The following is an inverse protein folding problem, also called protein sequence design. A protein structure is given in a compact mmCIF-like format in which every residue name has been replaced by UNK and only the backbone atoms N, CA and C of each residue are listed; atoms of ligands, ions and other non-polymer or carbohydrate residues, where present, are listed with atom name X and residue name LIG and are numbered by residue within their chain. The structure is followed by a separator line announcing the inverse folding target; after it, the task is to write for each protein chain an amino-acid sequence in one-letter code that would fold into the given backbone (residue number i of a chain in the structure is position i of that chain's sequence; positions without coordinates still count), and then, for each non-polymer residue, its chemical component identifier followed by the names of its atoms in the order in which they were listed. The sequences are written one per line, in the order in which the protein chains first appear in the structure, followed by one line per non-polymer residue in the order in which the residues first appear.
data_IF_716279745806
#
_entry.id   IF_716279745806
#
_cell.length_a   1.000
_cell.length_b   1.000
_cell.length_c   1.000
_cell.angle_alpha   90.00
_cell.angle_beta   90.00
_cell.angle_gamma   90.00
#
_symmetry.space_group_name_H-M   'P 1'
#
loop_
_entity.id
_entity.type
_entity.pdbx_description
1 polymer ?
#
# COMPACT_ATOMS: atom_id res chain seq x y z
N UNK A 1 46.79 20.24 2.80
CA UNK A 1 45.64 21.17 1.62
C UNK A 1 45.07 20.16 0.47
N UNK A 2 45.34 18.94 -0.26
CA UNK A 2 44.78 18.19 -1.05
C UNK A 2 43.96 17.34 -0.06
N UNK A 3 44.15 17.14 0.41
CA UNK A 3 43.39 15.92 1.73
C UNK A 3 42.33 16.28 2.02
N UNK A 4 42.25 17.53 2.35
CA UNK A 4 41.44 18.31 3.08
C UNK A 4 40.08 18.35 2.02
N UNK A 5 40.60 19.12 0.82
CA UNK A 5 39.74 18.74 -0.44
C UNK A 5 39.05 17.44 -0.86
N UNK A 6 39.90 16.57 -0.76
CA UNK A 6 39.12 15.18 -0.82
C UNK A 6 38.35 15.02 -0.50
N UNK A 7 38.53 14.80 1.37
CA UNK A 7 37.79 14.34 2.33
C UNK A 7 36.16 15.18 2.34
N UNK A 8 36.23 16.77 1.36
CA UNK A 8 35.12 17.51 1.19
C UNK A 8 34.61 17.03 0.40
N UNK A 9 34.98 16.49 -0.91
CA UNK A 9 34.10 16.15 -1.99
C UNK A 9 33.35 14.76 -1.76
N UNK A 10 34.22 14.10 -0.81
CA UNK A 10 33.71 12.75 -0.37
C UNK A 10 32.22 12.77 0.38
N UNK A 11 32.40 14.12 1.54
CA UNK A 11 31.14 13.88 2.30
C UNK A 11 30.35 14.84 1.39
N UNK A 12 30.56 15.81 0.61
CA UNK A 12 29.51 16.44 -0.26
C UNK A 12 28.58 14.88 -0.85
N UNK A 13 29.37 14.27 -1.73
CA UNK A 13 28.73 13.53 -2.05
C UNK A 13 28.23 11.88 -1.70
N UNK A 14 28.41 11.92 -0.63
CA UNK A 14 27.49 11.28 0.40
C UNK A 14 25.75 11.73 0.93
N UNK A 15 26.15 13.53 0.92
CA UNK A 15 25.11 13.96 1.39
C UNK A 15 24.21 13.91 0.16
N UNK A 16 24.57 14.06 -1.36
CA UNK A 16 23.90 14.44 -2.31
C UNK A 16 23.19 12.75 -2.49
N UNK A 17 23.78 11.64 -2.12
CA UNK A 17 23.68 10.54 -2.47
C UNK A 17 22.37 10.28 -1.27
N UNK A 18 22.59 10.82 0.38
CA UNK A 18 21.27 10.25 0.69
C UNK A 18 20.01 11.41 0.28
N UNK A 19 20.21 12.52 -0.12
CA UNK A 19 19.04 13.25 -0.58
C UNK A 19 18.66 12.70 -1.24
N UNK A 20 19.21 12.21 -2.56
CA UNK A 20 18.73 11.39 -3.58
C UNK A 20 17.81 10.54 -3.12
N UNK A 21 18.76 9.40 -1.88
CA UNK A 21 17.24 7.97 -1.68
C UNK A 21 16.54 8.53 -0.71
N UNK A 22 16.41 9.89 0.50
CA UNK A 22 15.34 10.57 0.93
C UNK A 22 14.08 11.04 -0.18
N UNK A 23 14.45 11.77 -1.03
CA UNK A 23 13.59 12.35 -2.28
C UNK A 23 12.73 11.19 -2.97
N UNK A 24 13.78 9.66 -3.41
CA UNK A 24 12.74 9.00 -3.70
C UNK A 24 11.31 8.14 -2.69
N UNK A 25 11.81 8.54 -1.15
CA UNK A 25 10.71 8.10 -0.49
C UNK A 25 9.35 9.19 -0.96
N UNK A 26 8.72 9.15 -2.01
CA UNK A 26 7.04 9.95 -1.87
C UNK A 26 6.48 9.60 -0.62
N UNK A 27 5.95 10.38 0.05
CA UNK A 27 4.91 9.61 0.91
C UNK A 27 4.30 8.66 0.50
N UNK A 28 3.54 7.38 0.50
CA UNK A 28 2.76 7.11 -0.24
C UNK A 28 1.53 7.28 0.46
N UNK A 29 0.62 8.04 -0.38
CA UNK A 29 -0.51 8.11 -0.35
C UNK A 29 -1.50 7.00 0.59
N UNK A 30 -2.59 7.58 1.84
CA UNK A 30 -2.79 6.44 2.52
C UNK A 30 -3.93 5.67 2.20
N UNK A 31 -4.23 4.71 1.44
CA UNK A 31 -5.71 4.06 0.66
C UNK A 31 -6.32 3.72 1.74
N UNK A 32 -5.93 3.25 2.73
CA UNK A 32 -6.49 2.44 3.40
C UNK A 32 -7.36 3.31 4.41
N UNK A 33 -9.07 3.64 3.79
CA UNK A 33 -9.67 4.33 3.98
C UNK A 33 -11.12 3.99 4.18
N UNK A 34 -12.25 3.93 4.99
CA UNK A 34 -13.81 3.48 4.56
C UNK A 34 -13.91 3.50 3.19
N UNK A 35 -13.89 4.98 2.46
CA UNK A 35 -14.49 4.98 1.21
C UNK A 35 -13.46 3.83 0.33
N UNK A 36 -12.47 3.86 0.00
CA UNK A 36 -11.69 2.69 -0.74
C UNK A 36 -12.05 1.39 -0.35
N UNK A 37 -12.07 0.85 1.03
CA UNK A 37 -12.54 -0.86 1.47
C UNK A 37 -13.85 -0.95 0.82
N UNK A 38 -15.04 0.68 0.44
CA UNK A 38 -16.22 0.25 0.30
C UNK A 38 -16.59 0.19 -1.39
N UNK A 39 -15.75 0.98 -2.13
CA UNK A 39 -15.00 0.44 -3.38
C UNK A 39 -14.72 -0.79 -4.24
N UNK A 40 -13.73 -1.37 -3.15
CA UNK A 40 -13.06 -2.46 -3.35
C UNK A 40 -13.91 -3.75 -3.03
N UNK A 41 -15.16 -3.79 -1.95
CA UNK A 41 -15.90 -4.73 -1.85
C UNK A 41 -17.11 -4.76 -2.75
N UNK A 42 -17.39 -3.66 -2.93
CA UNK A 42 -18.79 -3.26 -4.22
C UNK A 42 -18.68 -3.55 -5.45
N UNK A 43 -17.05 -2.91 -6.00
CA UNK A 43 -17.00 -3.13 -7.37
C UNK A 43 -16.88 -4.13 -7.97
N UNK A 44 -17.74 -4.66 -9.27
CA UNK A 44 -17.62 -5.81 -9.77
C UNK A 44 -16.13 -6.21 -10.71
N UNK A 45 -15.18 -5.16 -10.73
CA UNK A 45 -14.19 -5.57 -11.40
C UNK A 45 -12.72 -5.75 -10.25
N UNK A 46 -13.02 -5.71 -8.60
CA UNK A 46 -12.34 -6.17 -7.40
C UNK A 46 -11.64 -7.44 -7.69
N UNK A 47 -12.32 -8.36 -7.96
CA UNK A 47 -11.93 -10.48 -7.90
C UNK A 47 -10.78 -10.17 -9.55
N UNK A 48 -11.11 -9.54 -10.59
CA UNK A 48 -10.75 -9.62 -11.80
C UNK A 48 -9.58 -8.55 -11.78
N UNK A 49 -9.21 -7.51 -11.16
CA UNK A 49 -8.20 -6.77 -10.98
C UNK A 49 -6.78 -6.67 -9.80
N UNK A 50 -7.44 -7.77 -8.91
CA UNK A 50 -6.63 -8.62 -7.73
C UNK A 50 -5.39 -9.37 -8.35
N UNK A 51 -4.07 -8.93 -7.96
CA UNK A 51 -3.67 -10.15 -8.01
C UNK A 51 -3.91 -11.22 -6.78
N UNK A 52 -4.72 -11.24 -5.80
CA UNK A 52 -5.09 -11.60 -4.82
C UNK A 52 -6.66 -12.36 -4.85
N UNK A 53 -6.93 -13.08 -4.16
CA UNK A 53 -7.93 -13.95 -3.95
C UNK A 53 -8.64 -12.58 -3.08
N UNK A 54 -9.68 -12.08 -3.18
CA UNK A 54 -10.29 -11.16 -2.10
C UNK A 54 -11.49 -12.30 -1.66
N UNK A 55 -11.79 -12.37 -0.39
CA UNK A 55 -12.61 -12.52 0.48
C UNK A 55 -13.03 -11.97 1.07
N UNK A 56 -14.67 -11.52 0.91
CA UNK A 56 -15.43 -10.64 1.75
C UNK A 56 -16.50 -10.94 2.73
N UNK A 57 -15.29 -10.73 3.91
CA UNK A 57 -15.99 -11.08 4.77
C UNK A 57 -16.79 -10.66 6.05
N UNK A 58 -17.68 -10.45 7.16
CA UNK A 58 -18.51 -9.57 7.17
C UNK A 58 -18.29 -8.55 7.88
N UNK A 59 -16.83 -8.37 8.21
CA UNK A 59 -16.54 -7.36 8.93
C UNK A 59 -15.10 -7.07 8.25
N UNK A 60 -15.16 -7.21 7.10
CA UNK A 60 -13.47 -7.30 6.61
C UNK A 60 -13.47 -7.66 5.30
N UNK A 61 -12.27 -7.47 3.94
CA UNK A 61 -11.92 -7.69 3.36
C UNK A 61 -10.19 -8.50 3.53
N UNK A 62 -10.48 -9.89 3.23
CA UNK A 62 -9.15 -10.74 3.42
C UNK A 62 -8.73 -11.31 2.31
N UNK A 63 -7.05 -10.68 1.93
CA UNK A 63 -6.57 -10.67 0.31
C UNK A 63 -5.83 -11.94 0.79
N UNK A 64 -6.13 -12.99 0.00
CA UNK A 64 -5.18 -14.25 0.08
C UNK A 64 -4.47 -14.91 -1.32
N UNK A 65 -3.23 -15.26 -1.28
CA UNK A 65 -1.96 -15.53 -2.44
C UNK A 65 -2.85 -17.12 -2.89
N UNK A 66 -2.96 -17.36 -4.24
CA UNK A 66 -3.57 -18.27 -4.71
C UNK A 66 -3.06 -19.84 -4.43
N UNK A 67 -1.84 -20.03 -3.50
CA UNK A 67 -1.52 -21.07 -2.58
C UNK A 67 -2.50 -21.20 -1.57
N UNK A 68 -3.58 -19.81 -1.02
CA UNK A 68 -4.05 -20.12 0.27
C UNK A 68 -4.15 -19.43 1.00
N UNK A 69 -2.72 -19.01 0.98
CA UNK A 69 -2.47 -18.05 2.43
C UNK A 69 -2.99 -16.31 2.78
N UNK A 70 -3.27 -16.07 3.95
CA UNK A 70 -3.80 -15.16 3.74
C UNK A 70 -2.52 -14.44 4.30
N UNK A 71 -2.48 -12.77 3.40
CA UNK A 71 -1.33 -12.41 3.81
C UNK A 71 -1.66 -11.03 4.50
N UNK A 72 -2.89 -10.44 4.30
CA UNK A 72 -3.40 -9.08 5.18
C UNK A 72 -4.97 -9.40 5.14
N UNK A 73 -5.39 -8.08 6.09
CA UNK A 73 -7.00 -8.09 5.92
C UNK A 73 -7.24 -6.71 5.96
N UNK A 74 -8.21 -5.92 5.03
CA UNK A 74 -8.71 -4.49 5.56
C UNK A 74 -10.12 -4.94 6.39
N UNK A 75 -9.98 -4.22 7.84
CA UNK A 75 -11.26 -4.72 8.75
C UNK A 75 -11.59 -3.49 9.06
N UNK A 76 -13.20 -3.26 8.85
CA UNK A 76 -13.95 -2.70 9.46
C UNK A 76 -13.67 -2.81 11.09
N UNK A 77 -13.05 -1.40 11.47
CA UNK A 77 -13.33 -1.26 13.14
C UNK A 77 -14.46 -0.44 13.47
N UNK A 78 -14.66 0.37 13.10
CA UNK A 78 -16.06 1.06 13.39
C UNK A 78 -17.07 1.41 12.23
N UNK A 79 -18.23 1.10 12.10
CA UNK A 79 -18.70 1.39 10.88
C UNK A 79 -19.74 2.58 11.08
N UNK A 80 -19.63 2.87 12.25
CA UNK A 80 -20.29 4.51 12.57
C UNK A 80 -19.20 5.54 12.36
N UNK A 81 -18.01 5.21 12.92
CA UNK A 81 -16.79 6.30 12.45
C UNK A 81 -16.19 5.92 10.93
N UNK A 82 -17.01 5.28 10.32
CA UNK A 82 -15.82 4.75 9.02
C UNK A 82 -14.46 4.48 9.41
N UNK A 83 -14.31 3.79 10.10
CA UNK A 83 -12.48 3.34 10.43
C UNK A 83 -12.52 2.27 10.87
N UNK A 84 -11.76 1.99 9.18
CA UNK A 84 -10.67 0.77 8.56
C UNK A 84 -9.32 0.53 8.50
N UNK A 85 -9.22 -0.53 9.23
CA UNK A 85 -7.77 -1.00 9.69
C UNK A 85 -6.97 -1.68 8.79
N UNK A 86 -5.94 -1.74 8.29
CA UNK A 86 -4.85 -2.53 8.06
C UNK A 86 -4.11 -3.43 8.79
N UNK A 87 -4.58 -4.84 8.83
CA UNK A 87 -4.00 -6.16 9.54
C UNK A 87 -2.96 -7.19 8.74
N UNK A 88 -1.90 -6.64 8.72
CA UNK A 88 -0.75 -7.77 8.25
C UNK A 88 -1.27 -9.17 9.00
N UNK A 89 -0.68 -10.43 8.88
CA UNK A 89 -0.87 -11.99 8.93
C UNK A 89 0.02 -12.33 9.31
N UNK A 90 0.42 -13.52 9.53
CA UNK A 90 1.88 -14.73 9.58
C UNK A 90 2.92 -13.27 9.14
N UNK A 91 2.84 -12.62 10.58
CA UNK A 91 4.36 -12.29 10.49
C UNK A 91 4.71 -11.11 9.87
N UNK A 92 3.55 -10.28 8.92
CA UNK A 92 4.11 -9.46 7.73
C UNK A 92 3.79 -8.31 8.37
N UNK A 93 3.67 -7.73 9.72
CA UNK A 93 3.24 -6.29 10.18
C UNK A 93 3.95 -5.44 9.41
N UNK A 94 5.39 -5.72 9.46
CA UNK A 94 6.66 -4.90 8.46
C UNK A 94 6.24 -4.31 7.05
N UNK A 95 5.17 -4.83 6.69
CA UNK A 95 4.80 -4.59 4.74
C UNK A 95 3.51 -4.11 4.49
N UNK A 96 3.11 -3.27 6.02
CA UNK A 96 2.02 -2.43 6.13
C UNK A 96 1.85 -1.45 4.99
N UNK A 97 3.37 -0.74 4.49
CA UNK A 97 3.39 -0.27 3.45
C UNK A 97 2.94 -0.07 2.10
N UNK A 98 3.77 -2.02 1.87
CA UNK A 98 3.47 -2.87 0.61
C UNK A 98 2.19 -3.05 0.34
N UNK A 99 1.37 -3.21 1.14
CA UNK A 99 -0.20 -3.31 1.49
C UNK A 99 -0.88 -2.31 0.78
N UNK A 100 -0.46 -1.20 1.87
CA UNK A 100 -1.30 -0.06 1.54
C UNK A 100 -0.87 0.49 -0.02
N UNK A 101 0.31 0.60 -0.71
CA UNK A 101 0.65 0.73 -1.98
C UNK A 101 -0.24 -0.44 -2.74
N UNK A 102 -0.40 -1.85 -3.14
CA UNK A 102 -1.08 -2.30 -3.37
C UNK A 102 -2.75 -1.85 -3.30
N UNK A 103 -3.04 -1.64 -2.21
CA UNK A 103 -4.68 -1.16 -2.19
C UNK A 103 -4.62 0.09 -2.78
N UNK A 104 -3.78 1.22 -3.11
CA UNK A 104 -3.68 2.16 -3.66
C UNK A 104 -3.84 1.84 -5.23
N UNK A 105 -2.91 1.23 -5.51
CA UNK A 105 -2.93 0.67 -6.93
C UNK A 105 -4.25 0.01 -7.53
N UNK A 106 -5.08 -0.89 -6.93
CA UNK A 106 -6.23 -1.48 -7.10
C UNK A 106 -7.13 -0.71 -6.95
N UNK A 107 -7.57 0.44 -6.20
CA UNK A 107 -8.27 1.27 -6.10
C UNK A 107 -8.25 1.80 -7.52
N UNK A 108 -6.93 2.57 -7.84
CA UNK A 108 -6.69 3.32 -8.72
C UNK A 108 -7.17 2.18 -10.49
N UNK A 109 -6.69 1.26 -10.22
CA UNK A 109 -7.07 0.53 -11.48
C UNK A 109 -9.12 0.53 -12.02
N UNK A 110 -9.38 0.18 -10.93
CA UNK A 110 -10.52 -0.04 -10.25
C UNK A 110 -11.52 1.42 -10.75
N UNK A 111 -10.72 2.52 -10.03
CA UNK A 111 -11.80 3.66 -11.05
C UNK A 111 -10.91 4.00 -12.35
N UNK A 112 -9.65 3.53 -13.04
CA UNK A 112 -9.67 3.22 -14.22
C UNK A 112 -10.75 3.15 -15.24
N UNK A 113 -10.91 1.85 -14.85
CA UNK A 113 -12.00 0.94 -15.64
C UNK A 113 -13.25 1.44 -15.24
N UNK A 114 -14.11 1.50 -14.41
CA UNK A 114 -15.16 2.24 -13.86
C UNK A 114 -14.99 3.77 -15.31
N UNK A 115 -14.16 4.37 -15.38
CA UNK A 115 -14.20 5.50 -16.42
C UNK A 115 -14.34 5.08 -17.35
N UNK A 116 -14.25 4.07 -18.09
CA UNK A 116 -13.48 3.47 -19.55
C UNK A 116 -15.00 3.08 -20.25
N UNK A 117 -15.46 2.04 -19.10
CA UNK A 117 -16.83 2.06 -18.84
C UNK A 117 -18.33 2.62 -18.90
#
# INVERSE_FOLDING_TARGET
MSILIIMSIIVVSIIIVLIFLLNKRKPISNCIHYKNYVLIRESPYSDELSDYEIIKEKQGLRFRTREGYSLFIIKLHSKENQEVKLIGLASYGARNLEFNRYICNLVDQINSKKNTN
#
